data_IF_949515634442
#
_entry.id   IF_949515634442
#
_cell.length_a   1.000
_cell.length_b   1.000
_cell.length_c   1.000
_cell.angle_alpha   90.00
_cell.angle_beta   90.00
_cell.angle_gamma   90.00
#
_symmetry.space_group_name_H-M   'P 1'
#
loop_
_entity.id
_entity.type
_entity.pdbx_description
1 polymer ?
#
# COMPACT_ATOMS: atom_id res chain seq x y z
N UNK A 1 -43.61 25.56 4.99
CA UNK A 1 -41.88 26.14 5.09
C UNK A 1 -40.78 25.05 5.12
N UNK A 2 -40.21 25.88 4.24
CA UNK A 2 -39.27 24.77 3.58
C UNK A 2 -37.77 24.91 4.89
N UNK A 3 -37.55 23.93 5.44
CA UNK A 3 -36.37 23.74 6.65
C UNK A 3 -35.80 23.49 5.53
N UNK A 4 -34.60 24.64 5.19
CA UNK A 4 -33.20 24.47 4.49
C UNK A 4 -32.27 24.03 5.55
N UNK A 5 -31.62 23.25 4.96
CA UNK A 5 -30.19 22.84 5.75
C UNK A 5 -29.09 23.83 5.86
N UNK A 6 -28.58 24.53 6.92
CA UNK A 6 -27.52 25.35 6.88
C UNK A 6 -26.11 24.72 6.97
N UNK A 7 -26.06 23.53 6.38
CA UNK A 7 -24.91 22.64 6.66
C UNK A 7 -24.12 23.01 5.67
N UNK A 8 -22.89 24.13 5.61
CA UNK A 8 -21.97 24.48 4.40
C UNK A 8 -21.22 23.36 3.93
N UNK A 9 -21.38 23.14 2.73
CA UNK A 9 -20.71 21.59 1.99
C UNK A 9 -19.25 22.32 1.95
N UNK A 10 -18.21 21.28 1.86
CA UNK A 10 -16.71 21.46 1.43
C UNK A 10 -16.47 21.95 0.19
N UNK A 11 -15.77 22.94 -0.10
CA UNK A 11 -15.28 23.47 -1.49
C UNK A 11 -15.04 22.22 -2.05
N UNK A 12 -15.00 22.51 -3.62
CA UNK A 12 -14.97 21.86 -4.59
C UNK A 12 -13.65 21.55 -4.24
N UNK A 13 -12.66 20.70 -4.06
CA UNK A 13 -11.43 20.52 -4.61
C UNK A 13 -10.26 20.71 -6.26
N UNK A 14 -9.44 20.97 -6.31
CA UNK A 14 -8.53 20.32 -7.35
C UNK A 14 -9.04 19.16 -7.89
N UNK A 15 -8.94 19.08 -8.90
CA UNK A 15 -8.62 17.78 -9.81
C UNK A 15 -7.74 16.83 -9.39
N UNK A 16 -7.97 15.64 -9.00
CA UNK A 16 -6.39 14.88 -9.31
C UNK A 16 -5.45 14.20 -10.81
N UNK A 17 -4.67 14.89 -10.20
CA UNK A 17 -3.52 14.37 -11.62
C UNK A 17 -3.46 13.35 -12.55
N UNK A 18 -4.15 12.16 -11.40
CA UNK A 18 -3.79 10.59 -11.63
C UNK A 18 -5.45 10.54 -12.15
N UNK A 19 -5.47 9.14 -12.70
CA UNK A 19 -7.41 8.56 -13.37
C UNK A 19 -7.19 7.22 -12.02
N UNK A 20 -8.32 7.28 -11.69
CA UNK A 20 -8.37 6.30 -10.41
C UNK A 20 -7.75 5.32 -10.81
N UNK A 21 -7.96 4.71 -11.96
CA UNK A 21 -7.04 3.56 -12.90
C UNK A 21 -5.94 3.39 -12.74
N UNK A 22 -5.06 4.37 -12.93
CA UNK A 22 -3.81 4.46 -12.55
C UNK A 22 -3.19 4.55 -11.05
N UNK A 23 -3.90 5.26 -10.60
CA UNK A 23 -4.07 5.20 -8.98
C UNK A 23 -4.03 3.54 -8.69
N UNK A 24 -5.01 2.83 -8.80
CA UNK A 24 -4.89 1.39 -8.29
C UNK A 24 -4.09 0.76 -8.63
N UNK A 25 -3.60 0.91 -9.67
CA UNK A 25 -2.35 0.09 -10.28
C UNK A 25 -1.26 0.51 -9.40
N UNK A 26 -1.08 1.77 -9.89
CA UNK A 26 0.20 1.89 -8.66
C UNK A 26 0.22 0.89 -7.18
N UNK A 27 -1.09 0.72 -6.39
CA UNK A 27 -0.84 0.25 -5.21
C UNK A 27 -1.00 -1.15 -5.35
N UNK A 28 -1.49 -1.65 -6.52
CA UNK A 28 -1.70 -3.22 -7.10
C UNK A 28 -0.34 -3.43 -6.98
N UNK A 29 0.23 -2.83 -8.19
CA UNK A 29 1.96 -3.62 -8.06
C UNK A 29 2.72 -3.83 -6.65
N UNK A 30 2.77 -2.40 -5.92
CA UNK A 30 3.17 -2.35 -4.98
C UNK A 30 2.80 -3.39 -4.25
N UNK A 31 1.35 -3.82 -4.14
CA UNK A 31 1.12 -5.27 -3.23
C UNK A 31 1.26 -6.49 -3.76
N UNK A 32 1.09 -6.77 -5.08
CA UNK A 32 1.52 -8.04 -5.56
C UNK A 32 2.94 -8.41 -5.50
N UNK A 33 3.86 -7.14 -5.42
CA UNK A 33 5.39 -7.20 -4.59
C UNK A 33 5.99 -6.01 -3.87
N UNK A 34 5.84 -6.36 -2.76
CA UNK A 34 6.32 -5.20 -2.16
C UNK A 34 7.75 -4.95 -2.12
N UNK A 35 9.00 -5.60 -2.74
CA UNK A 35 10.14 -4.98 -3.30
C UNK A 35 9.99 -4.30 -4.41
N UNK A 36 9.22 -4.22 -5.12
CA UNK A 36 8.97 -3.21 -6.76
C UNK A 36 9.19 -1.75 -6.07
N UNK A 37 10.60 -1.24 -7.04
CA UNK A 37 10.81 0.02 -6.57
C UNK A 37 9.60 0.87 -7.43
N UNK A 38 10.19 2.45 -7.17
CA UNK A 38 8.87 3.54 -8.08
C UNK A 38 9.41 3.59 -9.21
N UNK A 39 10.61 3.35 -9.51
CA UNK A 39 11.26 3.18 -11.21
C UNK A 39 10.55 2.10 -11.76
N UNK A 40 10.28 0.97 -11.45
CA UNK A 40 9.92 -0.13 -11.94
C UNK A 40 8.60 0.27 -12.10
N UNK A 41 7.49 0.48 -11.48
CA UNK A 41 6.13 1.07 -11.48
C UNK A 41 6.19 2.13 -12.15
N UNK A 42 7.03 3.30 -12.46
CA UNK A 42 7.11 3.51 -13.41
C UNK A 42 7.20 3.53 -15.08
N UNK A 43 7.98 2.44 -14.81
CA UNK A 43 8.30 1.93 -16.52
C UNK A 43 7.05 0.51 -17.02
N UNK A 44 6.68 -0.05 -15.96
CA UNK A 44 5.08 -0.66 -16.42
C UNK A 44 4.14 0.44 -16.54
N UNK A 45 3.76 1.79 -15.74
CA UNK A 45 2.33 2.55 -16.02
C UNK A 45 3.03 3.28 -17.73
N UNK A 46 4.27 3.41 -17.91
CA UNK A 46 4.67 3.91 -19.10
C UNK A 46 4.58 3.07 -20.52
N UNK A 47 4.60 1.62 -20.02
CA UNK A 47 4.00 0.51 -21.34
C UNK A 47 2.57 1.22 -21.39
N UNK A 48 2.03 1.14 -20.55
CA UNK A 48 0.25 1.17 -20.11
C UNK A 48 -0.19 2.61 -21.22
N UNK A 49 0.93 3.59 -21.20
CA UNK A 49 0.40 4.51 -21.96
C UNK A 49 0.55 5.99 -20.87
N UNK A 50 0.68 5.51 -19.37
CA UNK A 50 0.32 6.48 -18.22
C UNK A 50 1.95 7.17 -17.75
N UNK A 51 1.88 8.29 -18.50
CA UNK A 51 3.49 9.17 -17.85
C UNK A 51 3.07 9.39 -16.54
N UNK A 52 3.81 8.97 -15.39
CA UNK A 52 3.82 9.36 -14.31
C UNK A 52 5.19 9.86 -13.07
N UNK A 53 5.35 10.73 -12.53
CA UNK A 53 6.18 11.41 -11.81
C UNK A 53 6.46 10.24 -10.78
N UNK A 54 7.90 10.18 -10.84
CA UNK A 54 8.09 9.77 -9.00
C UNK A 54 7.72 9.59 -8.05
N UNK A 55 7.81 10.87 -8.06
CA UNK A 55 6.89 11.71 -6.83
C UNK A 55 5.46 11.85 -6.45
N UNK A 56 5.25 11.65 -7.59
CA UNK A 56 3.65 11.00 -7.41
C UNK A 56 3.26 9.68 -6.86
N UNK A 57 3.88 8.93 -7.59
CA UNK A 57 4.06 7.41 -7.04
C UNK A 57 3.52 7.61 -5.52
N UNK A 58 4.91 8.02 -5.12
CA UNK A 58 5.49 8.10 -4.08
C UNK A 58 4.80 8.50 -2.88
N UNK A 59 4.17 9.35 -3.23
CA UNK A 59 3.08 10.48 -2.49
C UNK A 59 1.44 9.43 -2.47
N UNK A 60 1.35 8.77 -3.73
CA UNK A 60 0.36 7.80 -3.40
C UNK A 60 0.16 6.62 -2.79
N UNK A 61 1.66 5.90 -3.27
CA UNK A 61 2.14 5.23 -1.31
C UNK A 61 2.09 5.46 -0.45
N UNK A 62 2.33 6.32 0.05
CA UNK A 62 2.30 6.51 1.15
C UNK A 62 1.35 7.24 1.75
N UNK A 63 0.10 7.75 1.03
CA UNK A 63 -1.21 7.91 1.30
C UNK A 63 -1.71 6.53 1.73
N UNK A 64 -1.74 5.40 0.47
CA UNK A 64 -1.89 4.18 1.12
C UNK A 64 -1.03 3.18 2.32
N UNK A 65 -0.30 3.54 3.24
CA UNK A 65 0.22 3.61 4.14
C UNK A 65 1.47 2.34 3.48
N UNK A 66 1.77 2.41 1.96
CA UNK A 66 2.71 1.69 1.34
C UNK A 66 4.16 2.17 1.42
N UNK A 67 4.82 2.23 3.03
CA UNK A 67 6.27 2.55 2.92
C UNK A 67 7.25 1.73 2.72
N UNK A 68 8.26 2.07 2.37
CA UNK A 68 9.45 1.83 1.89
C UNK A 68 10.16 0.98 3.45
N UNK A 69 10.55 -0.35 3.55
CA UNK A 69 10.41 -1.09 4.31
C UNK A 69 12.07 -1.72 4.52
N UNK A 70 13.36 -2.18 5.60
CA UNK A 70 14.01 -3.19 4.65
C UNK A 70 13.38 -4.10 5.73
N UNK A 71 12.92 -5.12 4.92
CA UNK A 71 12.71 -6.33 5.38
C UNK A 71 13.67 -7.39 6.49
N UNK A 72 13.14 -7.67 8.03
CA UNK A 72 14.12 -7.89 8.77
C UNK A 72 14.93 -8.97 8.92
N UNK A 73 16.38 -9.30 8.88
CA UNK A 73 16.68 -10.61 8.56
C UNK A 73 16.91 -11.38 9.74
N UNK A 74 15.79 -12.45 9.64
CA UNK A 74 15.62 -13.39 11.16
C UNK A 74 16.28 -14.88 10.35
N UNK A 75 16.99 -15.31 10.91
CA UNK A 75 17.56 -16.72 10.53
C UNK A 75 16.61 -17.48 9.98
N UNK A 76 16.70 -18.57 8.79
CA UNK A 76 15.88 -19.37 8.29
C UNK A 76 16.02 -20.00 9.15
N UNK A 77 14.74 -20.37 9.90
CA UNK A 77 14.20 -21.57 10.94
C UNK A 77 13.76 -23.12 9.99
N UNK A 78 14.86 -23.83 10.13
CA UNK A 78 14.38 -25.12 10.10
C UNK A 78 12.81 -25.41 10.63
N UNK A 79 12.42 -26.64 9.27
CA UNK A 79 11.03 -27.09 9.75
C UNK A 79 10.59 -27.56 11.34
N UNK A 80 11.41 -28.57 11.82
CA UNK A 80 11.75 -29.02 12.91
C UNK A 80 10.96 -27.26 13.96
N UNK A 81 12.17 -26.34 13.83
CA UNK A 81 11.90 -25.40 14.90
C UNK A 81 10.99 -24.35 14.86
N UNK A 82 10.41 -24.49 13.77
CA UNK A 82 8.94 -23.95 13.68
C UNK A 82 8.27 -24.70 14.20
N UNK A 83 7.87 -25.98 14.30
CA UNK A 83 6.70 -26.80 15.07
C UNK A 83 7.01 -26.89 16.45
N UNK A 84 8.06 -26.79 17.07
CA UNK A 84 8.58 -27.01 18.42
C UNK A 84 8.27 -25.50 18.87
N UNK A 85 8.35 -24.32 18.16
CA UNK A 85 7.80 -23.08 18.60
C UNK A 85 6.69 -23.18 18.72
N UNK A 86 6.14 -23.32 17.42
CA UNK A 86 4.46 -23.31 17.42
C UNK A 86 3.45 -24.13 18.80
N UNK A 87 4.08 -25.42 19.24
CA UNK A 87 3.82 -26.20 20.26
C UNK A 87 3.97 -25.67 21.83
N UNK A 88 5.29 -25.11 21.77
CA UNK A 88 5.54 -24.24 22.86
C UNK A 88 4.86 -23.18 22.85
N UNK A 89 4.04 -22.32 22.31
CA UNK A 89 3.26 -21.66 22.56
C UNK A 89 1.73 -21.59 23.04
N UNK A 90 1.15 -22.95 22.42
CA UNK A 90 0.17 -23.29 22.92
C UNK A 90 -0.34 -24.10 23.92
N UNK A 91 1.04 -24.43 24.68
CA UNK A 91 1.19 -25.12 26.09
C UNK A 91 1.42 -23.95 26.61
N UNK A 92 1.79 -22.58 26.39
CA UNK A 92 1.95 -21.38 27.34
C UNK A 92 0.68 -20.36 27.31
N UNK A 93 -0.27 -20.33 27.14
CA UNK A 93 -1.59 -19.79 26.76
C UNK A 93 -1.85 -20.20 28.34
N UNK A 94 -2.24 -19.16 29.09
CA UNK A 94 -3.01 -19.55 30.39
C UNK A 94 -4.32 -19.14 30.19
N UNK A 95 -4.58 -20.93 30.76
CA UNK A 95 -6.03 -20.56 30.95
C UNK A 95 -7.08 -19.83 32.22
#
# INVERSE_FOLDING_TARGET
KILGSLNAKPRSGRQRKISAKTARRIVGDAKNNPQVTSREIQAALEKDGAVVARSTKRRYLNKNELQSRVARKKPLLRQYHKKAWLQGQQNNIPT
#
